data_IF_370079449285
#
_entry.id   IF_370079449285
#
_cell.length_a   1.000
_cell.length_b   1.000
_cell.length_c   1.000
_cell.angle_alpha   90.00
_cell.angle_beta   90.00
_cell.angle_gamma   90.00
#
_symmetry.space_group_name_H-M   'P 1'
#
loop_
_entity.id
_entity.type
_entity.pdbx_description
1 polymer ?
#
# COMPACT_ATOMS: atom_id res chain seq x y z
N UNK A 1 -36.97 62.24 -68.43
CA UNK A 1 -36.02 61.06 -68.39
C UNK A 1 -35.90 60.95 -67.46
N UNK A 2 -36.17 59.74 -66.73
CA UNK A 2 -36.42 58.80 -65.47
C UNK A 2 -35.27 57.74 -65.34
N UNK A 3 -34.53 57.92 -64.33
CA UNK A 3 -33.33 56.95 -64.18
C UNK A 3 -33.61 56.08 -63.34
N UNK A 4 -33.74 54.80 -63.02
CA UNK A 4 -34.28 54.74 -62.24
C UNK A 4 -32.81 53.95 -61.28
N UNK A 5 -32.86 53.94 -59.85
CA UNK A 5 -31.55 53.50 -59.34
C UNK A 5 -32.07 52.51 -58.16
N UNK A 6 -31.60 51.00 -58.94
CA UNK A 6 -32.05 49.79 -58.34
C UNK A 6 -31.03 49.32 -57.22
N UNK A 7 -30.99 49.79 -56.05
CA UNK A 7 -29.64 49.24 -54.79
C UNK A 7 -30.11 47.78 -54.74
N UNK A 8 -28.80 46.87 -55.41
CA UNK A 8 -28.92 45.87 -55.02
C UNK A 8 -28.31 45.41 -53.40
N UNK A 9 -29.49 44.91 -52.80
CA UNK A 9 -29.26 44.66 -51.37
C UNK A 9 -28.34 43.18 -51.74
N UNK A 10 -27.29 43.04 -51.43
CA UNK A 10 -26.28 42.21 -51.55
C UNK A 10 -26.28 41.60 -50.10
N UNK A 11 -27.61 40.48 -49.67
CA UNK A 11 -27.82 39.71 -48.64
C UNK A 11 -26.78 38.70 -48.26
N UNK A 12 -25.32 38.61 -48.87
CA UNK A 12 -24.68 37.52 -48.34
C UNK A 12 -23.36 37.58 -47.27
N UNK A 13 -23.38 38.59 -46.85
CA UNK A 13 -22.76 39.19 -45.68
C UNK A 13 -22.76 38.76 -44.47
N UNK A 14 -24.10 38.22 -43.88
CA UNK A 14 -24.80 37.92 -42.71
C UNK A 14 -25.03 36.67 -42.05
N UNK A 15 -24.25 35.79 -43.00
CA UNK A 15 -24.55 34.24 -42.77
C UNK A 15 -23.22 34.08 -42.87
N UNK A 16 -21.86 34.35 -43.26
CA UNK A 16 -20.33 34.10 -42.57
C UNK A 16 -20.53 34.57 -41.34
N UNK A 17 -20.94 35.13 -41.08
CA UNK A 17 -20.27 36.17 -38.96
C UNK A 17 -21.06 35.06 -38.04
N UNK A 18 -22.51 34.89 -38.24
CA UNK A 18 -22.88 33.61 -37.45
C UNK A 18 -22.40 32.36 -37.45
N UNK A 19 -22.09 31.82 -38.59
CA UNK A 19 -21.08 30.29 -38.73
C UNK A 19 -19.87 30.81 -38.13
N UNK A 20 -19.22 31.30 -37.78
CA UNK A 20 -18.21 31.56 -37.34
C UNK A 20 -18.20 31.80 -36.09
N UNK A 21 -18.78 32.57 -35.05
CA UNK A 21 -19.76 32.16 -33.88
C UNK A 21 -20.14 31.26 -33.28
N UNK A 22 -21.05 30.40 -33.92
CA UNK A 22 -21.49 28.99 -33.39
C UNK A 22 -20.44 28.55 -33.44
N UNK A 23 -18.78 28.28 -34.56
CA UNK A 23 -17.89 26.96 -34.60
C UNK A 23 -17.29 27.48 -33.64
N UNK A 24 -16.82 29.20 -32.96
CA UNK A 24 -16.27 28.93 -31.68
C UNK A 24 -16.99 28.59 -30.63
N UNK A 25 -18.32 28.95 -30.38
CA UNK A 25 -18.50 28.87 -29.15
C UNK A 25 -18.29 27.40 -28.92
N UNK A 26 -18.90 26.68 -30.31
CA UNK A 26 -18.96 25.01 -30.26
C UNK A 26 -17.71 24.24 -29.59
N UNK A 27 -16.29 24.79 -30.20
CA UNK A 27 -15.35 24.39 -29.42
C UNK A 27 -15.03 25.25 -28.16
N UNK A 28 -14.91 26.06 -27.79
CA UNK A 28 -15.32 26.67 -26.55
C UNK A 28 -15.87 25.58 -25.37
N UNK A 29 -16.89 25.22 -25.78
CA UNK A 29 -17.83 24.21 -25.00
C UNK A 29 -17.61 22.51 -25.00
N UNK A 30 -16.77 22.10 -26.00
CA UNK A 30 -16.36 20.88 -26.17
C UNK A 30 -14.85 21.42 -25.66
N UNK A 31 -13.71 22.10 -25.27
CA UNK A 31 -12.94 22.25 -24.19
C UNK A 31 -13.09 22.41 -23.23
N UNK A 32 -14.27 23.36 -22.46
CA UNK A 32 -14.48 23.05 -21.01
C UNK A 32 -14.94 21.50 -20.56
N UNK A 33 -15.71 20.81 -21.62
CA UNK A 33 -16.14 19.91 -21.22
C UNK A 33 -15.46 18.78 -21.33
N UNK A 34 -13.81 18.74 -21.90
CA UNK A 34 -12.58 17.75 -21.92
C UNK A 34 -12.07 17.97 -20.67
N UNK A 35 -12.08 19.51 -20.11
CA UNK A 35 -10.90 19.80 -19.24
C UNK A 35 -11.29 19.64 -18.25
N UNK A 36 -12.50 19.52 -17.77
CA UNK A 36 -13.15 19.07 -16.13
C UNK A 36 -12.90 17.68 -15.15
N UNK A 37 -12.57 16.60 -16.06
CA UNK A 37 -12.28 15.22 -15.77
C UNK A 37 -10.99 14.75 -15.53
N UNK A 38 -10.06 15.82 -16.14
CA UNK A 38 -8.27 15.39 -15.66
C UNK A 38 -7.60 16.38 -15.01
N UNK A 39 -8.50 17.11 -13.66
CA UNK A 39 -7.81 18.15 -12.82
C UNK A 39 -8.16 17.20 -11.69
N UNK A 40 -8.92 16.43 -11.43
CA UNK A 40 -9.44 15.60 -10.00
C UNK A 40 -8.84 14.07 -9.71
N UNK A 41 -8.26 13.48 -10.57
CA UNK A 41 -7.45 12.38 -10.45
C UNK A 41 -6.38 12.60 -9.57
N UNK A 42 -6.74 12.63 -7.90
CA UNK A 42 -5.53 12.59 -7.19
C UNK A 42 -5.09 11.59 -7.21
N UNK A 43 -3.59 11.86 -7.49
CA UNK A 43 -2.98 9.89 -8.16
C UNK A 43 -3.16 9.50 -6.84
N UNK A 44 -3.96 8.25 -6.44
CA UNK A 44 -4.06 7.68 -5.60
C UNK A 44 -2.73 6.82 -5.47
N UNK A 45 -2.26 7.27 -4.27
CA UNK A 45 -0.38 6.42 -3.98
C UNK A 45 -0.77 5.58 -3.05
N UNK A 46 -0.01 4.60 -3.61
CA UNK A 46 0.08 2.96 -2.66
C UNK A 46 0.38 3.91 -1.20
N UNK A 47 -0.03 3.11 -0.20
CA UNK A 47 0.72 3.05 1.21
C UNK A 47 1.75 2.25 1.46
N UNK A 48 3.12 2.72 1.92
CA UNK A 48 4.19 2.58 2.15
C UNK A 48 4.71 2.09 3.67
N UNK A 49 4.92 0.86 3.96
CA UNK A 49 5.25 0.75 5.42
C UNK A 49 6.62 0.42 5.50
N UNK A 50 7.37 1.79 6.29
CA UNK A 50 9.09 0.91 6.49
C UNK A 50 9.08 0.38 7.83
N UNK A 51 9.35 -1.00 7.72
CA UNK A 51 9.62 -1.61 9.02
C UNK A 51 11.03 -1.55 9.74
N UNK A 52 11.57 -1.06 10.76
CA UNK A 52 12.57 -1.07 10.77
C UNK A 52 13.02 -2.65 12.00
N UNK A 53 13.30 -3.40 12.20
CA UNK A 53 13.78 -4.73 13.37
C UNK A 53 15.29 -3.96 13.82
N UNK A 54 14.63 -3.91 15.37
CA UNK A 54 16.11 -3.40 16.12
C UNK A 54 16.17 -4.79 17.01
N UNK A 55 17.42 -5.54 16.86
CA UNK A 55 17.69 -6.53 17.58
C UNK A 55 18.23 -6.54 18.99
N UNK A 56 18.56 -6.72 19.90
CA UNK A 56 18.90 -6.51 21.23
C UNK A 56 20.22 -7.21 21.10
N UNK A 57 20.98 -6.77 22.52
CA UNK A 57 22.00 -7.42 22.91
C UNK A 57 22.40 -8.50 23.03
N UNK A 58 20.80 -9.48 23.52
CA UNK A 58 20.77 -10.71 24.10
C UNK A 58 19.45 -11.68 22.88
N UNK A 59 19.31 -10.92 21.76
CA UNK A 59 18.62 -11.50 20.41
C UNK A 59 18.67 -13.26 20.67
N UNK A 60 18.14 -13.84 20.04
CA UNK A 60 17.77 -15.25 19.74
C UNK A 60 18.43 -16.17 20.92
N UNK A 61 18.86 -15.72 21.83
CA UNK A 61 19.75 -16.20 22.98
C UNK A 61 19.64 -17.61 23.18
N UNK A 62 20.60 -18.37 23.09
CA UNK A 62 20.82 -20.05 23.06
C UNK A 62 20.93 -20.47 24.45
N UNK A 63 21.59 -19.68 25.43
CA UNK A 63 22.17 -20.26 26.74
C UNK A 63 23.49 -19.56 26.62
N UNK A 64 24.28 -19.70 25.82
CA UNK A 64 25.71 -19.30 25.67
C UNK A 64 25.71 -17.86 24.78
N UNK A 65 25.10 -17.50 24.04
CA UNK A 65 25.29 -16.18 23.08
C UNK A 65 24.29 -15.93 22.31
N UNK A 66 23.38 -14.47 21.79
CA UNK A 66 23.28 -14.22 21.33
C UNK A 66 23.58 -14.47 19.69
N UNK A 67 22.38 -14.83 19.20
CA UNK A 67 21.83 -15.55 17.77
C UNK A 67 21.47 -14.58 16.77
N UNK A 68 21.74 -14.46 15.52
CA UNK A 68 20.84 -13.68 14.22
C UNK A 68 19.37 -14.75 14.31
N UNK A 69 18.33 -14.07 13.87
CA UNK A 69 17.13 -14.68 13.81
C UNK A 69 16.59 -14.20 12.58
N UNK A 70 15.86 -14.91 11.76
CA UNK A 70 14.66 -14.43 10.80
C UNK A 70 13.49 -14.07 11.25
N UNK A 71 12.95 -12.62 10.72
CA UNK A 71 12.10 -11.99 11.29
C UNK A 71 11.05 -11.95 10.06
N UNK A 72 9.97 -12.20 10.21
CA UNK A 72 8.59 -11.70 8.92
C UNK A 72 7.66 -10.72 9.30
N UNK A 73 7.48 -9.96 8.65
CA UNK A 73 6.64 -8.94 8.63
C UNK A 73 5.44 -9.06 7.74
N UNK A 74 4.29 -9.14 7.84
CA UNK A 74 2.81 -9.02 7.14
C UNK A 74 2.13 -7.49 7.31
N UNK A 75 1.52 -7.64 6.41
CA UNK A 75 0.29 -7.03 6.21
C UNK A 75 -0.84 -7.67 6.02
N UNK A 76 -1.88 -7.71 6.83
CA UNK A 76 -2.95 -8.69 6.95
C UNK A 76 -4.52 -8.06 6.89
N UNK A 77 -5.24 -8.42 5.75
CA UNK A 77 -7.00 -8.25 6.09
C UNK A 77 -7.38 -8.78 7.63
N UNK A 78 -6.58 -10.29 8.14
CA UNK A 78 -7.33 -10.76 9.27
C UNK A 78 -6.36 -11.72 10.40
N UNK A 79 -5.73 -11.15 11.65
CA UNK A 79 -4.68 -12.04 12.03
C UNK A 79 -5.40 -13.21 12.92
N UNK A 80 -6.52 -13.13 12.18
CA UNK A 80 -6.66 -14.84 13.65
C UNK A 80 -6.14 -15.86 13.39
N UNK A 81 -5.58 -16.09 11.41
CA UNK A 81 -5.13 -17.63 11.69
C UNK A 81 -3.34 -17.04 11.59
N UNK A 82 -2.67 -16.45 11.30
CA UNK A 82 -1.60 -16.20 11.63
C UNK A 82 -1.47 -15.77 13.57
N UNK A 83 -2.00 -15.51 14.20
CA UNK A 83 -2.24 -15.28 15.86
C UNK A 83 -2.53 -17.08 16.30
N UNK A 84 -3.10 -17.57 15.36
CA UNK A 84 -3.32 -19.39 15.56
C UNK A 84 -2.31 -20.66 15.48
N UNK A 85 -1.79 -20.33 14.07
CA UNK A 85 -0.72 -20.94 13.43
C UNK A 85 0.21 -21.05 13.98
N UNK A 86 1.03 -22.60 13.69
CA UNK A 86 1.89 -22.80 14.35
C UNK A 86 3.33 -22.15 13.55
N UNK A 87 4.13 -21.53 14.08
CA UNK A 87 5.50 -20.48 13.87
C UNK A 87 5.96 -21.35 12.32
N UNK A 88 6.04 -22.43 12.37
CA UNK A 88 7.00 -23.12 11.82
C UNK A 88 6.47 -23.28 10.06
N UNK A 89 4.75 -23.13 9.88
CA UNK A 89 4.25 -22.79 9.18
C UNK A 89 4.40 -21.78 8.62
N UNK A 90 4.50 -20.32 8.90
CA UNK A 90 5.00 -19.40 8.71
C UNK A 90 6.36 -19.16 8.09
N UNK A 91 7.21 -19.63 8.98
CA UNK A 91 8.66 -19.97 8.47
C UNK A 91 9.15 -21.00 7.02
N UNK A 92 8.46 -22.06 7.22
CA UNK A 92 8.83 -23.07 6.27
C UNK A 92 7.58 -23.50 5.77
N UNK A 93 7.25 -23.15 4.24
CA UNK A 93 6.04 -23.25 3.87
C UNK A 93 5.86 -24.67 3.65
N UNK A 94 6.90 -25.63 3.28
CA UNK A 94 6.89 -27.22 3.20
C UNK A 94 6.23 -27.83 4.19
N UNK A 95 6.19 -27.07 5.98
CA UNK A 95 5.46 -27.88 6.74
C UNK A 95 4.28 -28.54 6.70
N UNK A 96 3.21 -27.60 6.36
CA UNK A 96 1.93 -27.75 6.05
C UNK A 96 1.79 -26.72 4.76
N UNK A 97 1.74 -26.97 3.95
CA UNK A 97 1.75 -26.13 2.42
C UNK A 97 0.33 -25.80 2.30
N UNK A 98 -0.77 -26.87 2.51
CA UNK A 98 -1.85 -26.36 2.43
C UNK A 98 -2.84 -25.02 3.01
N UNK A 99 -1.88 -25.19 4.60
CA UNK A 99 -2.28 -24.28 5.50
C UNK A 99 -1.90 -22.76 4.94
N UNK A 100 -0.13 -22.93 5.16
CA UNK A 100 0.33 -21.75 4.57
C UNK A 100 -0.63 -20.93 3.03
N UNK A 101 -0.53 -21.49 2.11
CA UNK A 101 -1.26 -21.16 0.71
C UNK A 101 -2.38 -20.83 1.41
N UNK A 102 -2.99 -20.87 2.13
CA UNK A 102 -5.05 -20.86 2.53
C UNK A 102 -4.45 -19.29 3.51
N UNK A 103 -3.82 -19.00 4.34
CA UNK A 103 -3.17 -17.85 4.98
C UNK A 103 -2.62 -17.12 3.83
N UNK A 104 -1.86 -17.19 2.74
CA UNK A 104 -1.31 -16.28 2.23
C UNK A 104 -2.21 -15.86 1.23
N UNK A 105 -3.67 -16.53 0.50
CA UNK A 105 -4.32 -16.23 -0.31
C UNK A 105 -5.56 -15.15 0.26
N UNK A 106 -5.75 -15.60 1.74
CA UNK A 106 -6.56 -15.20 2.37
C UNK A 106 -6.64 -13.75 3.42
N UNK A 107 -5.47 -13.63 3.57
CA UNK A 107 -5.09 -13.12 4.69
C UNK A 107 -3.64 -11.90 4.39
N UNK A 108 -2.76 -12.54 3.94
CA UNK A 108 -1.94 -11.51 3.26
C UNK A 108 -1.98 -10.96 2.21
N UNK A 109 -1.75 -9.96 2.51
CA UNK A 109 -1.90 -8.49 1.74
C UNK A 109 -0.54 -8.39 1.00
N UNK A 110 0.58 -8.24 2.05
CA UNK A 110 1.77 -8.40 1.68
C UNK A 110 2.58 -8.48 2.72
N UNK A 111 4.39 -8.31 2.08
CA UNK A 111 4.85 -9.23 3.30
C UNK A 111 6.80 -8.67 3.31
N UNK A 112 7.33 -8.68 4.51
CA UNK A 112 8.84 -8.72 4.10
C UNK A 112 9.54 -9.56 5.04
N UNK A 113 10.65 -10.03 4.69
CA UNK A 113 11.41 -11.06 5.58
C UNK A 113 13.09 -10.39 5.79
N UNK A 114 13.43 -10.32 7.09
CA UNK A 114 14.93 -9.55 7.33
C UNK A 114 15.51 -10.40 8.05
N UNK A 115 17.04 -10.65 8.25
CA UNK A 115 17.56 -11.26 8.69
C UNK A 115 18.23 -10.45 9.74
N UNK A 116 17.93 -10.55 11.32
CA UNK A 116 18.46 -9.54 12.17
C UNK A 116 19.62 -10.61 13.22
N UNK A 117 20.83 -9.32 13.26
CA UNK A 117 21.85 -10.12 14.23
C UNK A 117 21.62 -8.86 15.33
N UNK A 118 22.11 -9.85 16.51
CA UNK A 118 22.83 -8.96 17.77
C UNK A 118 23.13 -7.37 17.23
N UNK A 119 22.35 -6.27 17.94
CA UNK A 119 22.34 -5.32 18.03
C UNK A 119 22.59 -4.50 16.64
N UNK A 120 21.86 -5.17 15.63
CA UNK A 120 21.89 -4.65 14.34
C UNK A 120 20.12 -3.90 14.14
N UNK A 121 20.33 -3.34 13.08
CA UNK A 121 18.83 -2.87 13.07
C UNK A 121 19.06 -3.12 11.10
N UNK A 122 18.08 -3.58 11.20
CA UNK A 122 17.67 -4.21 9.40
C UNK A 122 16.14 -3.38 9.44
N UNK A 123 16.26 -2.96 7.86
CA UNK A 123 14.92 -2.45 7.27
C UNK A 123 14.40 -2.92 6.53
N UNK A 124 13.08 -3.01 5.99
CA UNK A 124 12.24 -3.90 4.68
C UNK A 124 11.06 -2.60 4.74
N UNK A 125 10.58 -2.58 3.28
CA UNK A 125 9.57 -1.91 2.82
C UNK A 125 8.59 -2.98 2.18
N UNK A 126 7.40 -1.95 3.05
CA UNK A 126 6.24 -3.25 2.19
C UNK A 126 5.65 -1.83 1.43
N UNK A 127 5.37 -2.41 0.58
CA UNK A 127 4.06 -1.50 -0.74
C UNK A 127 2.63 -2.24 -0.21
N UNK A 128 1.49 -1.21 -0.46
CA UNK A 128 -0.12 -1.97 -0.16
C UNK A 128 -0.29 -1.32 -1.85
N UNK A 129 -0.66 -1.84 -2.82
CA UNK A 129 -1.62 -1.33 -3.41
C UNK A 129 -2.81 -0.45 -3.03
N UNK A 130 -3.16 0.84 -3.47
CA UNK A 130 -4.38 1.70 -2.79
C UNK A 130 -5.36 1.11 -2.76
N UNK A 131 -5.83 0.64 -4.19
CA UNK A 131 -6.75 -0.19 -3.90
C UNK A 131 -7.64 -1.25 -3.13
N UNK A 132 -6.32 -1.63 -2.27
CA UNK A 132 -6.63 -2.87 -1.07
C UNK A 132 -6.46 -2.23 0.14
N UNK A 133 -5.82 -1.16 0.38
CA UNK A 133 -5.72 0.00 1.54
C UNK A 133 -7.00 0.72 2.10
N UNK A 134 -7.39 1.03 0.81
CA UNK A 134 -8.52 1.90 1.05
C UNK A 134 -10.31 1.33 1.74
N UNK A 135 -10.42 0.06 1.16
CA UNK A 135 -11.20 -0.67 1.09
C UNK A 135 -11.02 -1.78 2.30
N UNK A 136 -10.09 -1.91 3.15
CA UNK A 136 -9.79 -2.83 3.71
C UNK A 136 -9.63 -2.65 5.62
N UNK A 137 -9.67 -2.40 6.67
CA UNK A 137 -8.90 -2.18 8.03
C UNK A 137 -7.66 -3.38 8.09
N UNK A 138 -6.32 -3.09 7.73
CA UNK A 138 -5.40 -3.95 7.61
C UNK A 138 -4.89 -4.11 9.24
N UNK A 139 -4.28 -5.05 9.08
CA UNK A 139 -3.30 -5.09 10.34
C UNK A 139 -2.00 -5.51 9.65
N UNK A 140 -1.43 -4.92 11.10
CA UNK A 140 0.36 -4.97 10.88
C UNK A 140 0.67 -6.10 11.80
N UNK A 141 1.50 -7.08 10.96
CA UNK A 141 2.16 -8.64 12.13
C UNK A 141 3.01 -8.61 12.14
N UNK A 142 4.19 -8.91 12.89
CA UNK A 142 5.71 -9.68 12.88
C UNK A 142 5.48 -10.87 13.88
N UNK A 143 7.25 -11.64 13.66
CA UNK A 143 7.12 -12.57 14.06
C UNK A 143 8.53 -12.80 13.87
N UNK A 144 8.86 -13.76 14.67
CA UNK A 144 10.46 -13.79 14.81
C UNK A 144 10.65 -15.56 14.90
N UNK A 145 11.54 -16.50 14.33
CA UNK A 145 12.08 -17.39 14.34
C UNK A 145 13.30 -17.82 15.40
N UNK A 146 13.14 -18.11 16.50
CA UNK A 146 13.55 -17.90 17.44
C UNK A 146 13.94 -19.67 17.66
N UNK A 147 15.24 -19.94 18.28
CA UNK A 147 15.42 -20.72 18.82
C UNK A 147 14.85 -21.58 19.66
N UNK A 148 14.53 -21.09 20.45
CA UNK A 148 13.94 -21.72 21.63
C UNK A 148 12.43 -20.83 21.66
N UNK A 149 11.37 -21.19 21.35
CA UNK A 149 10.16 -20.38 21.10
C UNK A 149 9.26 -20.40 22.54
N UNK A 150 9.10 -18.56 22.68
CA UNK A 150 8.84 -18.79 23.88
C UNK A 150 7.82 -19.20 24.15
N UNK A 151 7.18 -19.51 25.31
CA UNK A 151 5.59 -19.31 25.43
C UNK A 151 4.75 -18.52 25.85
N UNK A 152 3.49 -18.59 25.43
CA UNK A 152 2.33 -17.16 25.27
C UNK A 152 2.67 -16.46 23.81
N UNK A 153 3.25 -17.02 22.75
CA UNK A 153 2.94 -16.23 21.84
C UNK A 153 3.63 -15.18 21.74
N UNK A 154 4.80 -14.79 22.72
CA UNK A 154 5.34 -13.59 22.88
C UNK A 154 6.73 -13.31 21.73
N UNK A 155 6.64 -14.40 20.93
CA UNK A 155 7.35 -14.57 19.27
C UNK A 155 7.15 -13.85 17.93
N UNK A 156 5.62 -12.76 18.44
CA UNK A 156 4.58 -12.26 17.20
C UNK A 156 4.24 -10.91 18.11
N UNK A 157 3.57 -10.15 17.22
CA UNK A 157 3.31 -8.97 17.38
C UNK A 157 2.29 -8.88 16.26
N UNK A 158 0.97 -7.98 17.03
CA UNK A 158 -0.44 -7.72 15.63
C UNK A 158 -0.54 -6.12 16.48
N UNK A 159 -0.89 -5.08 15.43
CA UNK A 159 -1.67 -4.29 16.09
C UNK A 159 -2.48 -3.60 14.67
N UNK A 160 -3.25 -2.65 14.63
CA UNK A 160 -4.18 -2.21 13.82
C UNK A 160 -3.35 -1.07 13.20
N UNK A 161 -2.83 -1.27 11.38
CA UNK A 161 -2.39 -0.76 10.49
C UNK A 161 -3.03 0.99 10.64
N UNK A 162 -2.70 2.29 10.63
CA UNK A 162 -3.06 3.34 10.18
C UNK A 162 -2.79 3.54 8.61
N UNK A 163 -4.12 4.16 8.37
CA UNK A 163 -4.17 4.72 6.90
C UNK A 163 -3.28 5.60 6.09
N UNK A 164 -2.06 5.93 6.31
CA UNK A 164 -1.51 6.57 6.35
C UNK A 164 0.06 6.58 4.80
N UNK A 165 -0.13 7.52 3.87
CA UNK A 165 0.55 6.71 2.58
C UNK A 165 2.34 6.08 2.84
N UNK A 166 2.46 6.89 4.10
CA UNK A 166 4.02 6.44 4.47
C UNK A 166 4.21 6.34 5.98
N UNK A 167 4.27 5.62 6.61
CA UNK A 167 4.60 5.42 8.07
C UNK A 167 5.91 4.34 8.39
N UNK A 168 6.45 4.76 9.54
CA UNK A 168 7.61 3.87 9.59
C UNK A 168 7.39 3.08 10.70
N UNK A 169 7.35 2.08 10.91
CA UNK A 169 7.16 1.30 12.39
C UNK A 169 8.46 0.35 12.87
N UNK A 170 8.16 0.81 13.98
CA UNK A 170 9.69 0.01 14.46
C UNK A 170 9.34 -1.35 15.51
N UNK A 171 9.99 -2.48 15.40
CA UNK A 171 10.17 -3.60 15.94
C UNK A 171 11.23 -4.15 16.84
N UNK A 172 11.28 -3.99 17.86
CA UNK A 172 12.70 -4.32 18.78
C UNK A 172 11.93 -6.02 19.15
N UNK A 173 13.17 -6.63 18.77
CA UNK A 173 13.40 -8.15 18.97
C UNK A 173 14.53 -8.44 20.03
N UNK A 174 13.57 -9.09 20.87
CA UNK A 174 14.69 -9.60 21.85
C UNK A 174 15.11 -11.14 21.96
N UNK A 175 15.35 -11.57 23.23
CA UNK A 175 15.76 -12.76 23.28
C UNK A 175 15.11 -13.85 23.50
N UNK A 176 13.66 -13.67 23.60
CA UNK A 176 12.67 -14.45 23.11
C UNK A 176 11.51 -13.64 23.08
N UNK A 177 11.25 -12.41 22.82
CA UNK A 177 9.96 -11.57 22.10
C UNK A 177 10.34 -10.92 20.79
N UNK A 178 8.84 -9.96 20.43
CA UNK A 178 8.61 -9.63 19.26
C UNK A 178 7.68 -8.36 19.79
N UNK A 179 7.75 -7.13 19.95
CA UNK A 179 7.68 -6.30 20.40
C UNK A 179 7.43 -5.19 19.50
N UNK A 180 6.13 -3.94 19.15
CA UNK A 180 6.00 -2.05 18.74
C UNK A 180 7.13 -1.56 19.53
N UNK A 181 7.65 -0.50 19.53
CA UNK A 181 8.07 0.63 20.04
C UNK A 181 7.12 1.56 19.89
#
# INVERSE_FOLDING_TARGET
MSSHNRDVYDGRTFHSRYQWVLAVGLVAVLLATSGCGWIFHKAQKDLTVVVKFVGTDSLNFDGERAQAVEVKAFVLTDSHRFMSADPRILFDPSFEPTLYEDFQKKDVVSSATAHLSPLETESAEIVIPYAKADKMDLEFAAIANFFHPPSGKRERVVFKLRKKPKQTITINVGKDWVAQD
#
